data_IF_858585776923
#
_entry.id   IF_858585776923
#
_cell.length_a   1.000
_cell.length_b   1.000
_cell.length_c   1.000
_cell.angle_alpha   90.00
_cell.angle_beta   90.00
_cell.angle_gamma   90.00
#
_symmetry.space_group_name_H-M   'P 1'
#
loop_
_entity.id
_entity.type
_entity.pdbx_description
1 polymer ?
#
# COMPACT_ATOMS: atom_id res chain seq x y z
N UNK A 1 24.04 15.06 -3.25
CA UNK A 1 23.52 13.86 -4.78
C UNK A 1 22.26 14.33 -4.52
N UNK A 2 21.19 14.59 -5.98
CA UNK A 2 20.40 14.24 -6.34
C UNK A 2 19.39 12.84 -6.03
N UNK A 3 18.28 13.08 -5.42
CA UNK A 3 17.85 12.16 -5.08
C UNK A 3 16.24 11.53 -6.77
N UNK A 4 16.77 11.27 -7.27
CA UNK A 4 15.61 10.19 -8.34
C UNK A 4 14.36 10.94 -7.59
N UNK A 5 13.81 11.13 -9.28
CA UNK A 5 12.30 11.82 -9.40
C UNK A 5 11.28 10.79 -8.63
N UNK A 6 11.44 9.78 -8.73
CA UNK A 6 10.36 8.45 -8.48
C UNK A 6 10.15 8.59 -6.54
N UNK A 7 11.29 8.78 -6.18
CA UNK A 7 11.66 9.01 -4.65
C UNK A 7 11.13 10.46 -4.12
N UNK A 8 11.46 11.01 -5.21
CA UNK A 8 11.09 12.88 -4.55
C UNK A 8 10.28 13.05 -4.59
N UNK A 9 9.22 12.26 -5.77
CA UNK A 9 7.67 12.27 -5.79
C UNK A 9 6.68 11.11 -5.40
N UNK A 10 7.39 10.36 -4.78
CA UNK A 10 6.52 9.15 -4.07
C UNK A 10 5.47 9.80 -3.31
N UNK A 11 4.06 9.28 -3.65
CA UNK A 11 2.80 8.98 -3.10
C UNK A 11 3.31 8.94 -1.37
N UNK A 12 2.98 10.36 -0.59
CA UNK A 12 2.76 10.32 0.63
C UNK A 12 1.51 9.57 1.32
N UNK A 13 0.36 10.35 0.71
CA UNK A 13 -0.86 10.06 0.66
C UNK A 13 -1.88 9.30 -0.39
N UNK A 14 -2.86 8.33 -0.08
CA UNK A 14 -3.60 7.90 -0.82
C UNK A 14 -4.17 8.41 -2.31
N UNK A 15 -4.51 10.00 -1.44
CA UNK A 15 -4.91 11.26 -2.27
C UNK A 15 -3.70 11.41 -3.71
N UNK A 16 -2.75 11.22 -3.56
CA UNK A 16 -1.57 11.56 -4.64
C UNK A 16 -1.46 10.69 -6.09
N UNK A 17 -2.11 9.30 -5.12
CA UNK A 17 -1.38 8.15 -5.93
C UNK A 17 -2.97 8.41 -7.21
N UNK A 18 -2.48 8.39 -8.29
CA UNK A 18 -3.32 8.59 -9.73
C UNK A 18 -3.64 7.30 -10.26
N UNK A 19 -5.11 7.05 -10.04
CA UNK A 19 -5.71 6.05 -10.91
C UNK A 19 -5.69 4.82 -9.47
N UNK A 20 -6.29 3.60 -10.27
CA UNK A 20 -6.85 2.54 -9.62
C UNK A 20 -7.89 2.72 -8.33
N UNK A 21 -8.88 3.81 -8.34
CA UNK A 21 -9.58 4.20 -6.76
C UNK A 21 -10.94 2.98 -6.58
N UNK A 22 -11.06 2.25 -8.02
CA UNK A 22 -11.95 1.16 -7.14
C UNK A 22 -10.89 0.21 -6.09
N UNK A 23 -9.83 -0.38 -6.54
CA UNK A 23 -8.70 -1.00 -6.24
C UNK A 23 -8.28 -0.25 -4.83
N UNK A 24 -8.07 0.99 -4.52
CA UNK A 24 -7.71 1.49 -3.56
C UNK A 24 -9.11 1.53 -2.27
N UNK A 25 -9.76 1.65 -2.98
CA UNK A 25 -11.43 1.57 -2.17
C UNK A 25 -11.66 0.33 -1.71
N UNK A 26 -11.43 -0.53 -2.26
CA UNK A 26 -11.28 -1.71 -1.97
C UNK A 26 -10.37 -2.41 -0.62
N UNK A 27 -9.33 -2.17 -0.98
CA UNK A 27 -7.40 -2.05 -0.13
C UNK A 27 -8.36 -1.29 1.54
N UNK A 28 -8.54 0.00 1.26
CA UNK A 28 -8.85 0.89 2.45
C UNK A 28 -10.17 0.01 3.15
N UNK A 29 -11.34 -0.83 2.79
CA UNK A 29 -12.60 -0.90 3.10
C UNK A 29 -12.18 -2.09 3.67
N UNK A 30 -11.30 -2.82 3.21
CA UNK A 30 -10.81 -4.62 3.71
C UNK A 30 -9.91 -3.84 4.86
N UNK A 31 -8.72 -3.32 4.90
CA UNK A 31 -8.07 -2.68 6.29
C UNK A 31 -8.80 -1.80 7.64
N UNK A 32 -9.70 -1.15 6.86
CA UNK A 32 -10.93 -0.74 7.98
C UNK A 32 -11.93 -1.76 8.74
N UNK A 33 -12.37 -2.96 8.00
CA UNK A 33 -12.76 -4.11 8.86
C UNK A 33 -12.06 -4.63 9.73
N UNK A 34 -10.89 -4.41 9.91
CA UNK A 34 -10.24 -5.32 11.08
C UNK A 34 -10.43 -4.30 12.58
N UNK A 35 -10.60 -3.22 12.35
CA UNK A 35 -11.40 -2.27 13.45
C UNK A 35 -12.53 -2.49 14.29
N UNK A 36 -13.28 -3.46 13.38
CA UNK A 36 -14.67 -4.16 13.37
C UNK A 36 -14.76 -5.58 14.07
N UNK A 37 -12.80 -6.16 13.88
CA UNK A 37 -12.97 -7.44 14.32
C UNK A 37 -12.05 -8.14 13.49
N UNK A 38 -12.17 -9.59 13.72
CA UNK A 38 -11.37 -10.39 13.04
C UNK A 38 -12.10 -10.81 11.23
N UNK A 39 -11.71 -10.13 10.37
CA UNK A 39 -12.59 -10.63 8.76
C UNK A 39 -12.15 -11.49 8.60
N UNK A 40 -13.16 -11.92 7.76
CA UNK A 40 -13.48 -13.43 7.16
C UNK A 40 -12.34 -13.87 6.44
N UNK A 41 -11.33 -12.44 5.47
CA UNK A 41 -10.62 -12.50 4.70
C UNK A 41 -9.28 -11.74 5.67
N UNK A 42 -8.45 -12.19 5.74
CA UNK A 42 -7.21 -11.93 6.68
C UNK A 42 -6.43 -11.53 5.55
N UNK A 43 -6.26 -11.72 4.60
CA UNK A 43 -4.86 -11.47 3.73
C UNK A 43 -6.03 -10.72 2.14
N UNK A 44 -4.97 -9.86 2.00
CA UNK A 44 -5.63 -9.13 0.98
C UNK A 44 -4.48 -9.22 -0.62
N UNK A 45 -4.54 -9.54 -1.78
CA UNK A 45 -3.82 -9.78 -2.99
C UNK A 45 -3.78 -8.67 -3.71
N UNK A 46 -2.87 -8.04 -3.99
CA UNK A 46 -2.32 -6.70 -4.97
C UNK A 46 -1.66 -7.10 -6.23
N UNK A 47 -2.66 -7.16 -7.19
CA UNK A 47 -1.68 -7.82 -8.70
C UNK A 47 -2.04 -6.59 -9.46
N UNK A 48 -0.85 -6.65 -10.76
CA UNK A 48 -1.34 -5.71 -11.66
C UNK A 48 0.16 -5.37 -12.34
N UNK A 49 0.32 -4.73 -13.63
CA UNK A 49 1.76 -4.38 -14.07
C UNK A 49 2.80 -3.87 -13.17
N UNK A 50 4.11 -3.71 -13.50
CA UNK A 50 4.89 -3.32 -12.84
C UNK A 50 4.91 -1.46 -12.77
N UNK A 51 5.12 -0.91 -11.82
CA UNK A 51 4.71 0.83 -11.34
C UNK A 51 3.63 1.47 -11.64
N UNK A 52 2.36 0.52 -11.32
CA UNK A 52 1.16 1.06 -11.07
C UNK A 52 0.55 1.44 -9.57
N UNK A 53 1.58 1.39 -8.82
CA UNK A 53 1.60 1.94 -7.37
C UNK A 53 0.84 0.89 -6.79
N UNK A 54 0.75 0.03 -6.54
CA UNK A 54 0.94 -1.37 -5.42
C UNK A 54 1.40 -0.92 -4.04
N UNK A 55 3.25 -1.11 -4.59
CA UNK A 55 3.44 -0.60 -2.96
C UNK A 55 3.28 0.74 -2.42
N UNK A 56 3.10 1.33 -3.15
CA UNK A 56 2.53 3.00 -3.09
C UNK A 56 1.69 2.79 -2.30
N UNK A 57 0.76 2.57 -2.87
CA UNK A 57 -0.59 2.51 -1.72
C UNK A 57 -0.81 1.75 -0.79
N UNK A 58 -0.15 0.63 -0.40
CA UNK A 58 -0.04 0.06 0.72
C UNK A 58 0.97 1.48 1.61
N UNK A 59 2.01 1.93 1.60
CA UNK A 59 2.41 2.43 2.14
C UNK A 59 1.71 3.73 2.60
N UNK A 60 1.47 4.12 1.45
CA UNK A 60 0.55 5.45 1.74
C UNK A 60 -0.80 5.22 2.65
N UNK A 61 -1.46 4.25 2.74
CA UNK A 61 -2.54 3.64 3.04
C UNK A 61 -2.44 3.98 4.73
N UNK A 62 -0.98 2.84 5.28
CA UNK A 62 -0.77 2.82 6.45
C UNK A 62 -0.48 4.25 7.25
N UNK A 63 0.22 5.12 6.10
CA UNK A 63 0.83 6.51 6.76
C UNK A 63 -0.71 7.46 7.12
N UNK A 64 -1.44 7.13 5.80
CA UNK A 64 -2.91 7.74 6.23
C UNK A 64 -3.94 7.57 7.48
N UNK A 65 -3.81 6.04 8.07
CA UNK A 65 -4.20 5.60 9.04
C UNK A 65 -3.48 4.88 10.02
N UNK A 66 -2.58 5.52 10.26
CA UNK A 66 -1.06 5.70 11.35
C UNK A 66 -0.85 4.20 11.70
N UNK A 67 -1.00 3.55 10.21
CA UNK A 67 -0.94 1.99 11.08
C UNK A 67 1.32 2.06 10.75
N UNK A 68 1.85 0.90 11.84
CA UNK A 68 2.89 0.73 11.99
C UNK A 68 2.81 -0.50 10.73
N UNK A 69 3.95 0.26 9.58
CA UNK A 69 4.20 -1.06 8.22
C UNK A 69 5.23 -1.79 8.49
N UNK A 70 5.40 -3.13 8.41
CA UNK A 70 6.41 -4.24 8.25
C UNK A 70 5.96 -4.65 6.83
N UNK A 71 6.97 -4.27 6.39
CA UNK A 71 7.21 -4.55 4.98
C UNK A 71 8.71 -5.99 4.82
N UNK A 72 8.21 -6.66 4.02
CA UNK A 72 8.97 -8.12 3.45
C UNK A 72 9.47 -8.10 2.49
N UNK A 73 10.44 -7.96 1.17
CA UNK A 73 10.89 -8.05 0.49
C UNK A 73 11.20 -9.46 -0.47
N UNK A 74 11.11 -9.65 -1.70
CA UNK A 74 11.67 -10.97 -2.01
C UNK A 74 13.50 -11.03 -1.62
N UNK A 75 14.05 -10.04 -1.60
CA UNK A 75 14.99 -9.87 -1.71
C UNK A 75 15.71 -10.16 0.15
N UNK A 76 15.08 -9.93 1.39
CA UNK A 76 15.20 -9.88 2.57
C UNK A 76 14.89 -11.26 2.92
N UNK A 77 14.67 -12.06 2.48
CA UNK A 77 14.34 -13.35 2.94
C UNK A 77 14.88 -14.89 1.78
N UNK A 78 16.63 -14.83 1.96
CA UNK A 78 16.88 -16.11 1.48
C UNK A 78 17.18 -17.26 2.60
N UNK A 79 15.99 -17.96 3.26
CA UNK A 79 16.38 -18.79 4.41
C UNK A 79 15.93 -18.14 5.64
#
# INVERSE_FOLDING_TARGET
ESQPWSSRFRPCTLKEIAGNERAIRQLQTWLKSWGKGIPKQRATFLFGPPGVGKTCSVIALADDLGYDLMEVNASDYRT
#
